data_IF_547026317087
#
_entry.id   IF_547026317087
#
_cell.length_a   1.000
_cell.length_b   1.000
_cell.length_c   1.000
_cell.angle_alpha   90.00
_cell.angle_beta   90.00
_cell.angle_gamma   90.00
#
_symmetry.space_group_name_H-M   'P 1'
#
loop_
_entity.id
_entity.type
_entity.pdbx_description
1 polymer ?
#
# COMPACT_ATOMS: atom_id res chain seq x y z
N UNK A 1 44.28 -31.56 -33.24
CA UNK A 1 43.53 -31.58 -31.58
C UNK A 1 42.27 -30.66 -31.70
N UNK A 2 41.06 -31.66 -32.24
CA UNK A 2 40.00 -31.09 -32.30
C UNK A 2 38.60 -30.70 -30.89
N UNK A 3 38.95 -32.55 -30.71
CA UNK A 3 37.71 -32.86 -29.86
C UNK A 3 37.71 -32.25 -28.09
N UNK A 4 38.87 -32.76 -27.61
CA UNK A 4 39.42 -32.16 -26.04
C UNK A 4 39.18 -31.35 -26.18
N UNK A 5 40.13 -30.63 -26.79
CA UNK A 5 40.57 -29.12 -26.52
C UNK A 5 39.01 -28.43 -26.64
N UNK A 6 38.19 -28.71 -27.46
CA UNK A 6 36.42 -27.95 -27.51
C UNK A 6 35.71 -28.74 -25.88
N UNK A 7 35.97 -29.66 -25.66
CA UNK A 7 34.95 -29.96 -24.72
C UNK A 7 35.59 -29.95 -23.30
N UNK A 8 36.96 -29.63 -23.61
CA UNK A 8 36.77 -28.60 -21.93
C UNK A 8 36.85 -26.96 -21.86
N UNK A 9 36.62 -26.63 -23.39
CA UNK A 9 36.55 -25.46 -23.42
C UNK A 9 35.05 -24.60 -22.86
N UNK A 10 34.40 -25.74 -23.93
CA UNK A 10 32.60 -25.63 -23.15
C UNK A 10 32.71 -25.95 -21.66
N UNK A 11 33.17 -27.03 -21.39
CA UNK A 11 32.91 -27.45 -19.73
C UNK A 11 33.30 -26.44 -18.82
N UNK A 12 34.85 -25.71 -19.22
CA UNK A 12 34.96 -24.55 -18.93
C UNK A 12 34.13 -23.19 -18.90
N UNK A 13 33.39 -22.80 -19.84
CA UNK A 13 32.39 -21.88 -19.60
C UNK A 13 31.29 -22.24 -19.05
N UNK A 14 30.93 -23.39 -18.96
CA UNK A 14 29.10 -24.02 -18.80
C UNK A 14 29.88 -23.79 -16.96
N UNK A 15 31.13 -24.42 -16.66
CA UNK A 15 31.36 -23.92 -14.78
C UNK A 15 31.03 -22.44 -14.65
N UNK A 16 31.95 -21.70 -15.58
CA UNK A 16 31.96 -20.09 -15.40
C UNK A 16 30.78 -19.38 -14.84
N UNK A 17 29.86 -19.97 -16.00
CA UNK A 17 28.61 -19.44 -16.41
C UNK A 17 27.78 -19.87 -14.93
N UNK A 18 27.60 -21.23 -14.62
CA UNK A 18 26.81 -21.89 -13.82
C UNK A 18 27.35 -21.24 -12.41
N UNK A 19 28.66 -21.32 -12.21
CA UNK A 19 29.24 -20.40 -10.90
C UNK A 19 29.01 -18.94 -10.97
N UNK A 20 28.66 -18.03 -12.29
CA UNK A 20 28.09 -17.08 -12.30
C UNK A 20 26.54 -16.85 -11.15
N UNK A 21 25.57 -17.83 -12.22
CA UNK A 21 24.20 -17.59 -11.52
C UNK A 21 24.15 -18.09 -10.41
N UNK A 22 24.95 -18.82 -9.91
CA UNK A 22 24.64 -19.27 -8.33
C UNK A 22 25.49 -17.94 -7.30
N UNK A 23 26.47 -17.14 -7.87
CA UNK A 23 27.07 -16.25 -7.22
C UNK A 23 25.78 -14.73 -7.40
N UNK A 24 25.31 -14.57 -8.80
CA UNK A 24 24.34 -13.78 -8.95
C UNK A 24 22.75 -13.62 -7.69
N UNK A 25 22.51 -15.02 -7.56
CA UNK A 25 21.30 -15.53 -7.17
C UNK A 25 21.34 -15.16 -5.56
N UNK A 26 23.00 -15.97 -4.99
CA UNK A 26 23.21 -14.97 -3.26
C UNK A 26 23.30 -14.38 -3.25
N UNK A 27 23.63 -13.01 -4.33
CA UNK A 27 23.72 -12.02 -4.22
C UNK A 27 22.34 -11.09 -3.82
N UNK A 28 21.51 -11.58 -5.00
CA UNK A 28 20.23 -11.45 -4.69
C UNK A 28 19.68 -11.80 -3.37
N UNK A 29 19.66 -12.88 -2.81
CA UNK A 29 19.20 -13.11 -1.44
C UNK A 29 19.76 -12.43 -0.18
N UNK A 30 20.87 -12.10 -0.53
CA UNK A 30 21.47 -10.84 0.60
C UNK A 30 20.57 -9.33 0.20
N UNK A 31 21.01 -9.07 -0.91
CA UNK A 31 20.25 -7.40 -0.91
C UNK A 31 18.44 -7.52 -0.43
N UNK A 32 17.61 -8.77 -0.67
CA UNK A 32 16.21 -8.61 -0.04
C UNK A 32 16.52 -8.59 1.00
N UNK A 33 17.08 -9.66 1.80
CA UNK A 33 17.22 -9.40 3.05
C UNK A 33 17.59 -8.48 3.93
N UNK A 34 18.56 -7.94 3.42
CA UNK A 34 19.19 -6.05 4.23
C UNK A 34 17.91 -5.56 3.86
N UNK A 35 17.09 -5.21 2.40
CA UNK A 35 16.28 -4.26 2.47
C UNK A 35 15.05 -4.57 3.15
N UNK A 36 14.30 -5.99 3.59
CA UNK A 36 13.67 -6.12 4.39
C UNK A 36 13.91 -5.91 6.11
N UNK A 37 15.32 -6.31 6.14
CA UNK A 37 16.13 -5.81 7.67
C UNK A 37 15.79 -4.03 7.58
N UNK A 38 16.21 -3.29 7.20
CA UNK A 38 16.09 -1.71 6.61
C UNK A 38 14.72 -1.33 6.69
N UNK A 39 13.62 -1.85 6.11
CA UNK A 39 12.35 -1.64 5.73
C UNK A 39 11.76 -1.82 7.48
N UNK A 40 11.90 -2.73 7.93
CA UNK A 40 11.37 -2.98 9.25
C UNK A 40 12.24 -2.09 10.40
N UNK A 41 13.31 -1.69 10.58
CA UNK A 41 13.88 -0.70 11.18
C UNK A 41 13.64 0.82 11.02
N UNK A 42 12.88 0.98 9.98
CA UNK A 42 12.42 2.35 9.03
C UNK A 42 10.68 2.82 9.87
N UNK A 43 10.46 1.39 9.27
CA UNK A 43 9.16 1.58 9.69
C UNK A 43 7.94 0.83 10.89
N UNK A 44 9.26 0.38 11.83
CA UNK A 44 9.24 0.07 13.23
C UNK A 44 8.44 -1.60 12.79
N UNK A 45 8.16 -2.04 12.02
CA UNK A 45 7.74 -3.05 11.38
C UNK A 45 7.96 -4.28 12.63
N UNK A 46 6.89 -5.20 13.15
CA UNK A 46 7.02 -5.68 14.22
C UNK A 46 8.22 -7.31 13.77
N UNK A 47 8.10 -7.74 12.31
CA UNK A 47 8.98 -8.63 11.81
C UNK A 47 8.96 -8.10 10.25
N UNK A 48 10.46 -8.52 10.38
CA UNK A 48 11.04 -7.95 8.54
C UNK A 48 9.69 -8.66 7.96
N UNK A 49 9.53 -7.14 6.27
CA UNK A 49 8.80 -7.63 5.58
C UNK A 49 9.61 -8.89 4.07
N UNK A 50 8.66 -9.51 3.47
CA UNK A 50 9.53 -10.58 2.75
C UNK A 50 9.33 -10.02 1.39
N UNK A 51 10.45 -9.54 1.15
CA UNK A 51 11.10 -8.68 -0.13
C UNK A 51 11.43 -9.71 -1.37
N UNK A 52 11.25 -10.00 -2.57
CA UNK A 52 11.85 -10.23 -3.77
C UNK A 52 12.06 -9.43 -4.82
N UNK A 53 13.10 -9.68 -4.88
CA UNK A 53 13.38 -8.87 -6.39
C UNK A 53 13.88 -9.54 -7.30
N UNK A 54 12.77 -9.43 -8.35
CA UNK A 54 12.57 -9.91 -9.65
C UNK A 54 13.67 -10.14 -10.74
N UNK A 55 13.86 -10.78 -11.92
CA UNK A 55 14.58 -10.02 -13.33
C UNK A 55 16.01 -11.10 -12.93
N UNK A 56 17.25 -11.98 -14.13
CA UNK A 56 18.23 -12.18 -13.79
C UNK A 56 19.20 -11.88 -15.15
N UNK A 57 20.35 -11.62 -15.06
CA UNK A 57 20.89 -11.64 -13.86
C UNK A 57 21.10 -10.33 -12.68
N UNK A 58 20.47 -10.62 -11.54
CA UNK A 58 20.52 -9.28 -10.25
C UNK A 58 21.71 -8.22 -10.55
N UNK A 59 23.48 -9.10 -10.90
CA UNK A 59 24.40 -8.18 -11.06
C UNK A 59 23.85 -7.79 -11.75
N UNK A 60 23.56 -7.76 -13.27
CA UNK A 60 23.44 -7.14 -14.12
C UNK A 60 22.62 -6.07 -14.18
N UNK A 61 21.34 -6.49 -13.34
CA UNK A 61 20.95 -5.09 -13.18
C UNK A 61 21.23 -4.17 -12.18
N UNK A 62 22.03 -4.56 -11.33
CA UNK A 62 22.52 -3.61 -10.12
C UNK A 62 23.93 -2.76 -11.16
N UNK A 63 24.55 -3.43 -11.70
CA UNK A 63 25.25 -2.88 -12.75
C UNK A 63 24.56 -1.57 -13.47
N UNK A 64 23.80 -2.06 -14.37
CA UNK A 64 22.41 -1.07 -15.39
C UNK A 64 22.18 0.07 -14.50
N UNK A 65 21.89 0.03 -13.38
CA UNK A 65 21.47 1.42 -12.28
C UNK A 65 20.34 0.94 -12.21
N UNK A 66 19.45 -0.12 -12.69
CA UNK A 66 18.13 -0.17 -11.85
C UNK A 66 17.31 -1.57 -11.97
N UNK A 67 16.84 -2.00 -10.77
CA UNK A 67 15.74 -3.02 -10.83
C UNK A 67 14.49 -3.36 -11.61
N UNK A 68 14.12 -4.42 -12.31
CA UNK A 68 13.16 -4.25 -13.32
C UNK A 68 12.35 -4.64 -12.02
N UNK A 69 11.93 -5.58 -11.34
CA UNK A 69 10.52 -5.41 -10.64
C UNK A 69 10.80 -5.77 -8.94
N UNK A 70 10.53 -4.99 -7.88
CA UNK A 70 10.28 -5.48 -6.36
C UNK A 70 8.93 -5.87 -6.03
N UNK A 71 9.00 -6.87 -5.19
CA UNK A 71 8.20 -7.72 -4.94
C UNK A 71 7.95 -7.11 -3.16
N UNK A 72 7.25 -6.02 -3.02
CA UNK A 72 6.94 -6.63 -1.12
C UNK A 72 5.49 -6.98 -0.29
N UNK A 73 5.79 -7.99 0.29
CA UNK A 73 4.68 -8.15 1.42
C UNK A 73 4.86 -8.01 2.67
N UNK A 74 4.13 -7.54 3.23
CA UNK A 74 3.91 -7.29 5.14
C UNK A 74 2.22 -7.45 5.41
N UNK A 75 2.83 -8.21 7.06
CA UNK A 75 1.22 -8.27 7.39
C UNK A 75 0.42 -7.43 7.63
N UNK A 76 1.65 -6.50 8.66
CA UNK A 76 1.25 -5.34 8.80
C UNK A 76 1.91 -4.27 9.10
N UNK A 77 1.77 -2.56 8.94
CA UNK A 77 2.59 -1.82 9.07
C UNK A 77 1.64 -0.21 9.67
N UNK A 78 2.60 0.48 10.52
CA UNK A 78 1.84 1.56 10.86
C UNK A 78 2.39 2.73 9.15
N UNK A 79 1.49 3.13 8.69
CA UNK A 79 2.04 4.13 7.38
C UNK A 79 1.55 5.74 7.48
N UNK A 80 2.28 6.85 7.69
CA UNK A 80 1.69 7.85 7.89
C UNK A 80 0.79 8.44 9.29
N UNK A 81 0.44 7.34 10.36
CA UNK A 81 -0.08 7.69 11.40
C UNK A 81 -1.42 6.12 11.33
N UNK A 82 -1.10 5.69 10.23
CA UNK A 82 -2.41 4.67 9.17
C UNK A 82 -1.76 3.24 9.55
N UNK A 83 -2.66 2.48 10.35
CA UNK A 83 -2.40 0.71 10.94
C UNK A 83 -3.27 0.45 9.83
N UNK A 84 -2.23 0.10 9.07
CA UNK A 84 -2.37 -0.93 7.60
C UNK A 84 -1.97 -2.54 7.97
N UNK A 85 -2.70 -3.52 7.73
CA UNK A 85 -2.80 -5.00 6.92
C UNK A 85 -2.64 -5.29 6.06
N UNK A 86 -2.02 -6.87 5.93
CA UNK A 86 -2.22 -7.49 3.94
C UNK A 86 -2.09 -6.99 3.36
N UNK A 87 -0.16 -5.97 3.22
CA UNK A 87 0.16 -5.18 2.39
C UNK A 87 0.86 -5.39 1.73
N UNK A 88 1.00 -5.40 0.01
CA UNK A 88 1.43 -5.82 -0.78
C UNK A 88 1.42 -4.58 -1.65
N UNK A 89 3.42 -4.55 -2.08
CA UNK A 89 3.81 -3.16 -2.90
C UNK A 89 4.53 -4.10 -3.68
N UNK A 90 4.23 -3.63 -5.40
CA UNK A 90 4.99 -3.75 -6.60
C UNK A 90 5.62 -2.74 -7.01
N UNK A 91 6.96 -2.83 -7.45
CA UNK A 91 7.20 -1.72 -8.10
C UNK A 91 8.46 -1.97 -8.75
N UNK A 92 8.20 -1.22 -10.15
CA UNK A 92 9.41 -1.76 -11.04
C UNK A 92 9.91 -0.23 -11.49
N UNK A 93 11.16 -0.42 -12.25
CA UNK A 93 12.21 -0.02 -12.66
C UNK A 93 12.58 1.35 -11.41
N UNK A 94 13.14 0.40 -10.73
CA UNK A 94 13.88 1.25 -9.25
C UNK A 94 15.21 1.55 -9.51
N UNK A 95 15.50 2.31 -9.52
CA UNK A 95 16.75 3.17 -9.50
C UNK A 95 17.39 2.53 -8.51
N UNK A 96 18.73 2.16 -8.66
CA UNK A 96 19.88 2.00 -7.31
C UNK A 96 20.97 2.98 -7.02
N UNK A 97 21.01 3.81 -7.34
CA UNK A 97 20.98 5.48 -7.50
C UNK A 97 20.32 6.15 -6.38
N UNK A 98 21.02 7.41 -5.67
CA UNK A 98 19.83 7.81 -4.98
C UNK A 98 19.49 9.43 -5.83
N UNK A 99 18.38 9.96 -6.14
CA UNK A 99 17.31 9.45 -4.94
C UNK A 99 16.61 8.26 -5.73
N UNK A 100 16.48 7.08 -4.51
CA UNK A 100 15.73 5.97 -4.90
C UNK A 100 14.17 6.34 -5.52
N UNK A 101 14.00 6.07 -7.18
CA UNK A 101 12.82 6.03 -7.38
C UNK A 101 12.35 4.72 -8.17
N UNK A 102 10.77 4.46 -8.34
CA UNK A 102 10.68 3.36 -9.02
C UNK A 102 9.45 4.37 -10.47
N UNK A 103 9.45 3.43 -11.46
CA UNK A 103 9.00 4.00 -12.54
C UNK A 103 7.44 4.10 -12.38
N UNK A 104 7.09 2.59 -11.78
CA UNK A 104 5.63 2.34 -11.53
C UNK A 104 5.69 1.61 -10.21
N UNK A 105 5.08 2.15 -9.44
CA UNK A 105 4.46 2.04 -8.06
C UNK A 105 2.79 1.35 -7.92
N UNK A 106 2.98 -0.02 -7.03
CA UNK A 106 1.22 -0.27 -6.93
C UNK A 106 1.16 -0.95 -5.57
N UNK A 107 0.90 -0.03 -4.62
CA UNK A 107 0.30 -0.27 -3.26
C UNK A 107 -1.15 -0.97 -3.10
N UNK A 108 -0.78 -2.22 -2.49
CA UNK A 108 -2.37 -2.67 -1.76
C UNK A 108 -2.14 -3.03 -0.56
N UNK A 109 -3.18 -2.30 0.18
CA UNK A 109 -3.12 -2.56 1.94
C UNK A 109 -4.88 -2.73 2.20
N UNK A 110 -5.16 -3.50 3.40
CA UNK A 110 -6.60 -3.67 3.85
C UNK A 110 -6.17 -2.61 5.63
N UNK A 111 -7.27 -1.42 5.42
CA UNK A 111 -7.61 -0.91 6.89
C UNK A 111 -8.87 -1.58 7.29
N UNK A 112 -8.83 -1.88 8.48
CA UNK A 112 -9.50 -3.04 9.31
C UNK A 112 -10.43 -1.63 9.53
N UNK A 113 -11.56 -2.13 10.24
CA UNK A 113 -12.78 -1.40 10.54
C UNK A 113 -12.26 -0.36 12.07
N UNK A 114 -11.58 -1.23 13.07
CA UNK A 114 -11.11 -0.74 13.91
C UNK A 114 -9.65 0.43 13.90
N UNK A 115 -9.01 -0.10 12.81
CA UNK A 115 -7.89 0.91 12.03
C UNK A 115 -8.67 2.39 11.60
N UNK A 116 -9.71 2.21 10.99
CA UNK A 116 -10.87 3.52 10.67
C UNK A 116 -11.13 4.34 11.93
N UNK A 117 -11.40 3.44 12.73
CA UNK A 117 -12.52 3.66 13.55
C UNK A 117 -11.31 4.47 14.76
N UNK A 118 -10.25 4.27 14.95
CA UNK A 118 -9.38 5.12 15.57
C UNK A 118 -8.76 6.25 15.02
N UNK A 119 -9.27 6.36 13.56
CA UNK A 119 -8.79 7.86 12.71
C UNK A 119 -10.10 8.81 13.80
N UNK A 120 -11.06 8.12 13.68
CA UNK A 120 -11.85 9.06 14.12
C UNK A 120 -11.59 10.17 15.90
N UNK A 121 -12.32 11.39 15.77
CA UNK A 121 -12.16 12.18 16.78
C UNK A 121 -12.54 11.48 18.03
N UNK A 122 -12.05 11.48 19.06
CA UNK A 122 -12.11 10.91 20.38
C UNK A 122 -13.96 11.12 20.81
N UNK A 123 -14.21 12.88 20.52
CA UNK A 123 -15.12 13.33 20.94
C UNK A 123 -16.41 13.02 20.19
N UNK A 124 -16.40 12.43 19.17
CA UNK A 124 -17.07 11.37 18.15
C UNK A 124 -17.49 10.09 18.30
N UNK A 125 -18.69 10.17 19.65
CA UNK A 125 -19.17 8.68 19.95
C UNK A 125 -19.75 8.39 18.51
N UNK A 126 -18.88 7.92 17.59
CA UNK A 126 -19.50 7.34 16.21
C UNK A 126 -19.05 5.53 16.67
N UNK A 127 -19.69 4.58 16.06
CA UNK A 127 -19.48 3.47 15.80
C UNK A 127 -19.39 2.88 14.53
N UNK A 128 -17.71 2.35 13.78
CA UNK A 128 -18.15 1.79 12.51
C UNK A 128 -18.61 0.17 12.83
N UNK A 129 -19.09 0.00 11.57
CA UNK A 129 -18.94 -1.25 11.04
C UNK A 129 -19.58 -1.61 9.80
N UNK A 130 -19.24 -2.71 9.05
CA UNK A 130 -19.62 -3.40 8.02
C UNK A 130 -21.09 -3.91 8.07
N UNK A 131 -22.13 -3.50 7.16
CA UNK A 131 -23.10 -4.22 6.68
C UNK A 131 -23.09 -4.40 5.37
N UNK A 132 -22.74 -6.17 4.82
CA UNK A 132 -22.91 -6.26 3.95
C UNK A 132 -21.59 -5.39 2.86
N UNK A 133 -22.04 -5.06 2.21
CA UNK A 133 -20.98 -4.08 1.00
C UNK A 133 -20.64 -2.99 1.50
N UNK A 134 -21.38 -2.28 2.80
CA UNK A 134 -21.33 -0.81 2.85
C UNK A 134 -20.48 -0.84 4.61
N UNK A 135 -20.45 0.58 4.57
CA UNK A 135 -19.65 0.88 5.88
C UNK A 135 -20.92 1.70 6.04
N UNK A 136 -20.69 1.39 7.82
CA UNK A 136 -21.92 1.53 8.35
C UNK A 136 -21.66 2.90 9.26
N UNK A 137 -21.64 3.35 9.35
CA UNK A 137 -21.29 5.06 10.95
C UNK A 137 -22.59 5.00 12.17
N UNK A 138 -22.44 4.22 12.98
CA UNK A 138 -23.80 4.81 13.94
C UNK A 138 -23.62 5.56 15.40
N UNK A 139 -24.42 5.85 16.11
CA UNK A 139 -24.28 6.58 17.09
C UNK A 139 -25.76 7.13 17.93
N UNK A 140 -25.60 7.84 18.51
CA UNK A 140 -27.05 8.25 19.35
C UNK A 140 -27.35 9.57 19.77
N UNK A 141 -28.55 9.91 19.14
CA UNK A 141 -28.44 11.65 18.38
C UNK A 141 -29.59 12.07 19.33
N UNK A 142 -29.87 12.67 20.07
CA UNK A 142 -30.91 13.24 21.10
C UNK A 142 -31.70 11.97 21.82
N UNK A 143 -31.04 10.68 22.09
CA UNK A 143 -31.41 9.38 22.23
C UNK A 143 -31.90 8.36 21.49
N UNK A 144 -32.12 9.06 20.28
CA UNK A 144 -32.75 8.21 19.25
C UNK A 144 -31.35 7.72 18.61
N UNK A 145 -30.97 6.34 18.16
CA UNK A 145 -30.26 5.56 16.86
C UNK A 145 -30.16 6.41 16.03
N UNK A 146 -28.94 6.72 15.28
CA UNK A 146 -28.62 7.16 13.90
C UNK A 146 -27.77 6.05 13.31
N UNK A 147 -27.79 5.40 11.99
CA UNK A 147 -27.01 4.89 11.65
C UNK A 147 -27.10 5.97 10.09
N UNK A 148 -25.45 5.78 9.35
CA UNK A 148 -25.42 6.33 8.41
C UNK A 148 -24.28 5.36 7.45
N UNK A 149 -25.10 5.31 5.94
CA UNK A 149 -24.23 4.21 5.07
C UNK A 149 -23.25 5.24 4.81
N UNK A 150 -22.25 4.77 4.85
CA UNK A 150 -21.07 5.58 4.21
C UNK A 150 -20.42 4.55 3.37
N UNK A 151 -20.06 5.91 1.91
CA UNK A 151 -19.59 5.19 0.47
C UNK A 151 -18.08 5.64 0.43
N UNK A 152 -17.12 5.48 0.66
CA UNK A 152 -15.37 5.47 1.04
C UNK A 152 -14.90 5.44 -0.74
N UNK A 153 -14.79 6.84 -1.34
CA UNK A 153 -14.02 6.78 -2.45
C UNK A 153 -12.76 7.31 -2.54
N UNK A 154 -11.78 6.74 -3.68
CA UNK A 154 -10.52 7.25 -3.71
C UNK A 154 -10.37 8.82 -4.34
N UNK A 155 -9.39 9.57 -3.92
CA UNK A 155 -9.49 11.30 -4.47
C UNK A 155 -8.12 11.48 -4.51
N UNK A 156 -7.07 11.28 -5.22
CA UNK A 156 -5.71 12.02 -5.10
C UNK A 156 -4.84 10.97 -4.48
N UNK A 157 -4.59 11.85 -2.77
CA UNK A 157 -4.02 11.38 -1.49
C UNK A 157 -4.62 11.46 -0.30
N UNK A 158 -6.11 11.36 -0.84
CA UNK A 158 -7.19 11.30 0.03
C UNK A 158 -8.05 10.07 0.26
N UNK A 159 -9.01 9.72 1.02
CA UNK A 159 -9.71 8.88 0.89
C UNK A 159 -11.25 9.98 1.44
N UNK A 160 -12.07 10.70 0.50
CA UNK A 160 -13.18 11.00 0.73
C UNK A 160 -14.59 9.77 0.85
N UNK A 161 -15.18 10.34 1.98
CA UNK A 161 -16.21 9.45 2.69
C UNK A 161 -17.41 10.48 2.45
N UNK A 162 -18.58 9.79 1.78
CA UNK A 162 -19.99 9.89 1.13
C UNK A 162 -20.96 9.66 1.90
N UNK A 163 -21.90 10.23 2.99
CA UNK A 163 -23.44 9.74 3.09
C UNK A 163 -24.38 9.06 2.18
N UNK A 164 -24.54 7.94 2.05
CA UNK A 164 -25.33 7.70 0.72
C UNK A 164 -26.85 8.05 1.76
N UNK A 165 -26.74 7.16 2.78
CA UNK A 165 -28.21 7.22 3.60
C UNK A 165 -28.16 7.68 5.13
N UNK A 166 -29.24 8.37 5.85
CA UNK A 166 -29.07 8.15 7.29
C UNK A 166 -30.70 7.76 7.44
N UNK A 167 -30.75 6.66 8.17
CA UNK A 167 -31.65 5.85 9.33
C UNK A 167 -31.73 6.79 10.30
N UNK A 168 -32.95 7.29 10.98
CA UNK A 168 -32.86 7.86 12.57
C UNK A 168 -34.11 7.06 13.00
N UNK A 169 -34.30 6.48 14.16
CA UNK A 169 -35.38 5.81 14.59
C UNK A 169 -36.01 4.84 13.95
N UNK A 170 -35.40 4.14 12.74
CA UNK A 170 -35.93 3.72 11.70
C UNK A 170 -36.19 3.75 10.42
N UNK A 171 -36.70 5.14 10.67
CA UNK A 171 -37.19 6.29 9.22
C UNK A 171 -35.58 6.41 8.34
N UNK A 172 -35.34 5.87 7.07
CA UNK A 172 -34.47 6.20 6.07
C UNK A 172 -34.67 7.56 5.32
N UNK A 173 -33.53 8.23 5.07
CA UNK A 173 -33.83 9.45 4.58
C UNK A 173 -32.51 9.57 3.20
N UNK A 174 -32.83 9.60 2.36
CA UNK A 174 -31.30 9.91 1.35
C UNK A 174 -30.98 11.15 1.33
N UNK A 175 -29.57 11.28 1.43
CA UNK A 175 -28.93 12.44 1.21
C UNK A 175 -29.64 13.75 0.13
N UNK A 176 -30.10 12.76 -1.22
CA UNK A 176 -30.80 14.18 -2.48
C UNK A 176 -32.19 14.56 -1.79
N UNK A 177 -32.74 14.00 -0.97
CA UNK A 177 -33.90 14.31 -0.15
C UNK A 177 -33.79 15.56 1.18
N UNK A 178 -32.71 16.07 1.17
CA UNK A 178 -31.78 16.51 2.45
C UNK A 178 -31.78 17.90 1.77
N UNK A 179 -32.28 18.96 2.16
CA UNK A 179 -31.83 20.26 2.06
C UNK A 179 -30.30 20.50 1.57
N UNK A 180 -30.18 21.25 0.93
CA UNK A 180 -28.75 21.49 -0.03
C UNK A 180 -27.45 21.78 0.83
N UNK A 181 -27.83 22.77 2.05
CA UNK A 181 -26.81 23.02 2.91
C UNK A 181 -26.32 21.78 4.00
N UNK A 182 -27.46 21.01 4.53
CA UNK A 182 -27.00 19.45 5.35
C UNK A 182 -26.55 18.72 4.65
N UNK A 183 -26.32 18.86 2.94
CA UNK A 183 -26.23 17.37 2.40
C UNK A 183 -25.01 17.46 2.11
N UNK A 184 -24.50 19.48 1.98
CA UNK A 184 -23.03 19.70 1.75
C UNK A 184 -22.50 19.41 3.37
N UNK A 185 -22.87 19.18 4.00
CA UNK A 185 -22.16 18.85 5.43
C UNK A 185 -21.74 17.23 5.76
N UNK A 186 -22.51 16.67 4.68
CA UNK A 186 -22.52 15.16 5.14
C UNK A 186 -21.67 14.52 4.20
N UNK A 187 -21.62 15.34 3.21
CA UNK A 187 -20.86 15.06 2.06
C UNK A 187 -19.27 15.19 1.81
N UNK A 188 -18.41 14.65 0.87
CA UNK A 188 -16.92 15.30 0.74
C UNK A 188 -16.15 15.26 2.18
N UNK A 189 -16.43 14.56 2.95
CA UNK A 189 -15.66 14.30 4.29
C UNK A 189 -13.78 13.65 3.83
N UNK A 190 -13.08 14.72 3.99
CA UNK A 190 -11.58 14.19 3.52
C UNK A 190 -10.68 13.79 4.63
N UNK A 191 -10.13 12.37 4.59
CA UNK A 191 -8.96 11.68 5.11
C UNK A 191 -7.82 12.17 4.50
N UNK A 192 -6.83 12.64 4.53
CA UNK A 192 -5.50 12.68 3.73
C UNK A 192 -4.87 11.60 4.53
N UNK A 193 -4.39 11.45 3.73
CA UNK A 193 -3.50 10.27 3.25
C UNK A 193 -1.75 10.43 3.32
N UNK A 194 -1.27 11.73 4.36
CA UNK A 194 0.11 11.98 4.35
C UNK A 194 1.06 11.29 4.10
N UNK A 195 1.40 9.36 4.45
CA UNK A 195 1.99 9.11 4.61
C UNK A 195 2.08 8.33 2.94
N UNK A 196 1.42 8.47 2.10
CA UNK A 196 1.66 8.45 0.68
C UNK A 196 2.74 8.79 -0.10
N UNK A 197 4.00 8.28 -0.77
CA UNK A 197 4.92 8.60 -1.25
C UNK A 197 4.60 9.65 -2.30
N UNK A 198 5.25 10.88 -2.77
CA UNK A 198 5.67 11.71 -3.62
C UNK A 198 5.28 10.81 -5.52
N UNK A 199 4.19 11.25 -6.51
CA UNK A 199 4.07 10.60 -7.51
C UNK A 199 3.36 9.84 -7.00
N UNK A 200 2.74 9.22 -6.29
CA UNK A 200 1.26 8.14 -5.75
C UNK A 200 -0.09 8.85 -5.19
N UNK A 201 -1.09 8.29 -5.87
CA UNK A 201 -2.23 8.15 -5.54
C UNK A 201 -3.25 7.64 -5.24
N UNK A 202 -4.02 7.59 -4.14
CA UNK A 202 -5.20 6.32 -4.16
C UNK A 202 -5.74 6.07 -5.83
N UNK A 203 -6.31 5.06 -6.16
CA UNK A 203 -7.35 5.08 -7.12
C UNK A 203 -8.61 4.22 -6.78
N UNK A 204 -8.52 3.26 -6.09
CA UNK A 204 -9.26 2.76 -5.22
C UNK A 204 -9.63 2.73 -3.75
N UNK A 205 -11.12 2.41 -3.36
CA UNK A 205 -11.26 2.18 -1.76
C UNK A 205 -12.20 1.17 -2.37
N UNK A 206 -12.69 0.34 -1.39
CA UNK A 206 -13.50 -1.04 -1.66
C UNK A 206 -13.66 -0.95 -0.32
N UNK A 207 -15.14 -1.55 0.35
CA UNK A 207 -15.19 -1.98 1.58
C UNK A 207 -15.91 -3.44 1.23
N UNK A 208 -15.08 -4.37 2.01
CA UNK A 208 -15.24 -5.57 1.98
C UNK A 208 -15.56 -6.33 3.43
N UNK A 209 -15.76 -7.88 3.38
CA UNK A 209 -16.10 -8.33 4.73
C UNK A 209 -14.73 -7.67 6.03
N UNK A 210 -13.10 -7.79 5.38
CA UNK A 210 -12.17 -7.47 6.59
C UNK A 210 -12.10 -6.16 7.08
N UNK A 211 -12.68 -5.21 5.98
CA UNK A 211 -12.38 -3.54 6.45
C UNK A 211 -12.22 -3.24 4.52
N UNK A 212 -11.31 -1.68 4.70
CA UNK A 212 -11.70 -1.27 3.53
C UNK A 212 -10.19 -1.65 2.85
N UNK A 213 -10.38 -1.91 1.32
CA UNK A 213 -9.26 -2.62 0.69
C UNK A 213 -8.39 -1.16 0.42
N UNK A 214 -7.62 -0.60 0.37
CA UNK A 214 -7.10 0.26 -0.33
C UNK A 214 -5.83 0.10 -1.85
N UNK A 215 -6.29 0.43 -2.70
CA UNK A 215 -5.06 0.75 -3.77
C UNK A 215 -4.87 1.90 -3.92
N UNK A 216 -3.55 2.15 -4.08
CA UNK A 216 -2.42 3.02 -4.54
C UNK A 216 -1.60 2.64 -5.81
N UNK A 217 -1.30 3.94 -6.73
CA UNK A 217 -0.72 3.43 -7.64
C UNK A 217 -0.23 5.10 -8.34
N UNK A 218 1.16 4.60 -8.73
CA UNK A 218 2.04 5.89 -9.10
C UNK A 218 3.09 6.02 -10.28
N UNK A 219 3.44 6.76 -10.89
CA UNK A 219 4.58 6.69 -12.03
C UNK A 219 6.00 7.83 -11.28
N UNK A 220 7.16 7.24 -11.57
CA UNK A 220 8.01 8.22 -10.81
C UNK A 220 7.62 8.79 -9.34
N UNK A 221 7.55 7.38 -8.89
CA UNK A 221 7.50 7.70 -7.34
C UNK A 221 8.94 7.67 -6.58
N UNK A 222 8.89 8.40 -5.66
CA UNK A 222 9.90 8.87 -4.99
C UNK A 222 10.11 8.04 -4.13
N UNK A 223 11.30 7.27 -3.39
CA UNK A 223 11.09 6.24 -2.13
C UNK A 223 11.76 6.42 -1.52
N UNK A 224 12.44 7.39 -1.41
CA UNK A 224 13.06 8.06 -0.19
C UNK A 224 12.22 8.54 0.64
N UNK A 225 12.43 7.90 2.22
CA UNK A 225 11.64 8.52 3.27
C UNK A 225 12.29 10.05 3.24
N UNK A 226 11.22 10.99 2.73
CA UNK A 226 10.57 12.14 3.17
C UNK A 226 10.80 12.12 4.08
N UNK A 227 11.89 13.19 4.68
CA UNK A 227 12.01 13.66 5.60
C UNK A 227 10.98 15.08 6.34
N UNK A 228 10.17 14.98 7.16
CA UNK A 228 8.77 15.92 7.66
C UNK A 228 9.22 17.42 6.51
N UNK A 229 9.14 18.09 6.17
CA UNK A 229 8.96 19.35 5.40
C UNK A 229 8.47 19.97 6.75
N UNK A 230 9.58 20.82 7.04
CA UNK A 230 9.60 21.68 8.29
C UNK A 230 8.71 23.07 7.93
#
# INVERSE_FOLDING_TARGET
MGRRAVVVTVVGVVVLVGGAVVADGIARDRAEQRIATTLQTELGLAQPPDVTIDGSPFLTQLVAGELSDVHLTSPAATVGGLDLADITVDLSGVSTSAPTTAHDARVDALMTVDAAQALLPADLALDLAIDGSDLVASTTLLGLPLDAALTPRADGRAIVVDVRQITVAGLAVTVDDLPSALAAQVTGLRIPLDGLPDGTGLTSVTVTDAGLRLTAAGQDVVLDASAPSD
#
